data_IF_306866654024
#
_entry.id   IF_306866654024
#
_cell.length_a   1.000
_cell.length_b   1.000
_cell.length_c   1.000
_cell.angle_alpha   90.00
_cell.angle_beta   90.00
_cell.angle_gamma   90.00
#
_symmetry.space_group_name_H-M   'P 1'
#
loop_
_entity.id
_entity.type
_entity.pdbx_description
1 polymer ?
#
# COMPACT_ATOMS: atom_id res chain seq x y z
N UNK A 1 -7.86 -14.00 8.21
CA UNK A 1 -7.24 -12.87 8.23
C UNK A 1 -8.05 -11.78 8.94
N UNK A 2 -7.67 -11.01 9.92
CA UNK A 2 -8.15 -10.12 10.45
C UNK A 2 -7.15 -8.74 10.63
N UNK A 3 -7.74 -7.50 9.81
CA UNK A 3 -7.16 -6.09 9.71
C UNK A 3 -6.93 -5.81 10.64
N UNK A 4 -5.69 -5.36 11.38
CA UNK A 4 -5.68 -4.32 12.66
C UNK A 4 -6.69 -3.51 12.50
N UNK A 5 -7.30 -2.80 12.14
CA UNK A 5 -7.94 -1.34 11.59
C UNK A 5 -7.27 -0.34 11.63
N UNK A 6 -7.39 0.38 13.09
CA UNK A 6 -6.44 1.26 13.70
C UNK A 6 -4.97 1.30 13.45
N UNK A 7 -4.42 -0.11 13.66
CA UNK A 7 -3.26 0.13 13.26
C UNK A 7 -2.92 0.37 11.76
N UNK A 8 -3.82 -0.35 10.90
CA UNK A 8 -4.24 0.08 9.25
C UNK A 8 -4.41 1.68 8.93
N UNK A 9 -5.11 2.36 10.08
CA UNK A 9 -5.93 3.35 9.52
C UNK A 9 -4.36 4.48 9.39
N UNK A 10 -3.71 3.85 10.85
CA UNK A 10 -2.45 4.92 11.26
C UNK A 10 -1.52 4.90 10.30
N UNK A 11 -1.16 3.79 9.57
CA UNK A 11 -0.74 3.92 8.56
C UNK A 11 -0.77 4.29 7.41
N UNK A 12 -1.69 3.87 7.03
CA UNK A 12 -2.58 4.77 5.70
C UNK A 12 -2.14 6.15 5.73
N UNK A 13 -2.47 7.00 7.19
CA UNK A 13 -2.22 8.19 7.73
C UNK A 13 -0.57 8.79 7.19
N UNK A 14 0.45 7.40 7.89
CA UNK A 14 1.63 7.72 8.09
C UNK A 14 2.37 7.80 6.05
N UNK A 15 1.89 6.74 5.48
CA UNK A 15 2.12 6.77 3.98
C UNK A 15 1.52 7.85 3.24
N UNK A 16 0.47 8.43 3.56
CA UNK A 16 -0.11 9.75 2.84
C UNK A 16 0.62 10.86 3.12
N UNK A 17 0.93 11.08 4.52
CA UNK A 17 1.73 12.29 4.45
C UNK A 17 3.60 11.93 3.81
N UNK A 18 3.88 10.95 3.89
CA UNK A 18 5.30 10.54 3.24
C UNK A 18 4.87 11.00 1.84
N UNK A 19 4.04 10.50 0.91
CA UNK A 19 4.11 9.36 -0.26
C UNK A 19 3.32 10.31 -1.24
N UNK A 20 2.04 11.07 -0.88
CA UNK A 20 1.16 11.62 -1.71
C UNK A 20 1.59 13.04 -2.00
N UNK A 21 2.82 13.50 -1.68
CA UNK A 21 3.19 14.55 -2.24
C UNK A 21 3.78 14.71 -3.75
N UNK A 22 4.45 13.05 -3.61
CA UNK A 22 5.59 12.59 -4.81
C UNK A 22 4.57 11.89 -5.72
N UNK A 23 3.86 11.08 -5.20
CA UNK A 23 3.07 10.08 -5.95
C UNK A 23 1.72 10.51 -6.35
N UNK A 24 0.92 10.83 -6.17
CA UNK A 24 -0.35 11.49 -5.56
C UNK A 24 -1.54 10.46 -5.52
N UNK A 25 -1.00 10.07 -4.52
CA UNK A 25 -1.90 8.80 -4.06
C UNK A 25 -3.53 9.28 -3.33
N UNK A 26 -4.48 8.56 -3.84
CA UNK A 26 -5.44 8.80 -2.93
C UNK A 26 -5.60 7.98 -1.86
N UNK A 27 -6.65 8.15 -1.41
CA UNK A 27 -6.88 7.59 -0.27
C UNK A 27 -6.94 5.65 0.01
N UNK A 28 -7.63 5.20 -1.14
CA UNK A 28 -7.61 4.10 -1.30
C UNK A 28 -6.42 3.30 -1.88
N UNK A 29 -5.57 3.68 -2.11
CA UNK A 29 -4.04 3.86 -2.49
C UNK A 29 -3.58 3.21 -1.27
N UNK A 30 -3.45 4.03 -0.17
CA UNK A 30 -2.51 4.49 1.25
C UNK A 30 -3.17 3.30 1.43
N UNK A 31 -4.68 2.97 1.80
CA UNK A 31 -5.18 1.99 2.14
C UNK A 31 -4.57 0.82 1.85
N UNK A 32 -4.74 0.25 0.70
CA UNK A 32 -4.39 -0.61 0.07
C UNK A 32 -3.11 -1.46 0.69
N UNK A 33 -2.11 -0.48 0.68
CA UNK A 33 -1.11 -0.68 0.68
C UNK A 33 -0.74 -0.66 2.61
N UNK A 34 -1.46 -0.23 2.91
CA UNK A 34 -1.23 0.03 4.41
C UNK A 34 -1.53 -1.34 4.85
N UNK A 35 -3.04 -2.53 4.55
CA UNK A 35 -3.08 -3.25 4.78
C UNK A 35 -2.54 -4.48 4.41
N UNK A 36 -2.00 -4.48 3.50
CA UNK A 36 -1.21 -5.36 3.12
C UNK A 36 0.27 -5.68 3.86
N UNK A 37 0.92 -4.08 4.54
CA UNK A 37 1.68 -4.59 5.15
C UNK A 37 1.49 -5.05 6.50
N UNK A 38 -0.07 -4.39 7.36
CA UNK A 38 -0.38 -5.20 8.16
C UNK A 38 -0.87 -6.29 8.54
N UNK A 39 -0.68 -7.17 7.11
CA UNK A 39 -0.72 -8.12 7.06
C UNK A 39 0.54 -9.02 6.73
N UNK A 40 1.44 -8.78 7.02
CA UNK A 40 2.98 -8.85 6.95
C UNK A 40 3.32 -9.44 5.22
N UNK A 41 2.51 -9.33 4.69
CA UNK A 41 2.51 -9.20 3.36
C UNK A 41 3.84 -9.32 2.69
N UNK A 42 4.63 -10.18 1.32
CA UNK A 42 6.09 -9.60 1.44
C UNK A 42 5.67 -9.62 -0.07
N UNK A 43 4.05 -9.88 -0.98
CA UNK A 43 4.10 -9.47 -2.48
C UNK A 43 2.69 -8.56 -2.31
N UNK A 44 3.03 -8.08 -3.73
CA UNK A 44 1.57 -7.30 -3.63
C UNK A 44 1.53 -6.79 -5.20
N UNK A 45 0.19 -7.26 -5.40
CA UNK A 45 -0.22 -7.89 -6.86
C UNK A 45 -1.41 -6.48 -6.97
N UNK A 46 -1.36 -5.15 -8.08
CA UNK A 46 -2.27 -4.46 -8.51
C UNK A 46 -1.67 -4.47 -9.98
N UNK A 47 -2.78 -3.76 -10.96
CA UNK A 47 -2.73 -3.27 -11.74
C UNK A 47 -2.47 -1.07 -12.24
N UNK A 48 -3.10 -0.57 -11.00
CA UNK A 48 -2.86 0.56 -10.45
C UNK A 48 -1.24 0.71 -10.51
N UNK A 49 -0.75 2.07 -11.15
CA UNK A 49 0.46 2.17 -11.24
C UNK A 49 0.54 3.08 -9.88
N UNK A 50 -0.08 3.80 -9.09
CA UNK A 50 0.27 4.57 -8.32
C UNK A 50 0.40 3.61 -6.69
N UNK A 51 -0.92 2.53 -6.58
CA UNK A 51 -0.25 1.21 -6.03
C UNK A 51 0.76 0.83 -5.79
N UNK A 52 1.01 0.67 -7.41
CA UNK A 52 3.10 0.25 -7.89
C UNK A 52 3.64 0.48 -6.98
N UNK A 53 3.92 2.25 -7.14
CA UNK A 53 4.57 3.00 -6.70
C UNK A 53 4.73 3.41 -5.14
N UNK A 54 3.67 3.20 -4.98
CA UNK A 54 3.43 3.74 -3.38
C UNK A 54 3.98 1.69 -2.68
N UNK A 55 3.41 1.24 -3.09
CA UNK A 55 4.02 -0.67 -2.74
C UNK A 55 5.51 -0.28 -2.48
N UNK A 56 5.75 -0.26 -3.71
CA UNK A 56 7.75 0.07 -4.15
C UNK A 56 8.12 0.54 -3.01
N UNK A 57 7.95 1.92 -2.32
CA UNK A 57 8.29 3.10 -1.82
C UNK A 57 7.83 2.13 0.13
N UNK A 58 7.29 1.82 -0.03
CA UNK A 58 6.93 1.20 1.45
C UNK A 58 7.72 -0.47 1.51
N UNK A 59 8.64 -1.04 0.47
CA UNK A 59 9.32 -2.06 0.72
C UNK A 59 8.36 -3.18 0.19
N UNK A 60 7.54 -3.58 -0.37
CA UNK A 60 6.80 -4.63 -0.74
C UNK A 60 7.13 -4.76 -2.60
N UNK A 61 6.95 -6.07 -2.43
CA UNK A 61 7.45 -6.80 -3.80
C UNK A 61 6.27 -7.04 -4.68
N UNK A 62 6.59 -5.94 -5.89
CA UNK A 62 5.16 -6.15 -6.66
C UNK A 62 4.94 -7.78 -7.22
N UNK A 63 4.27 -8.09 -7.69
CA UNK A 63 3.98 -9.45 -8.49
C UNK A 63 3.37 -9.10 -9.84
N UNK A 64 3.57 -9.38 -10.98
CA UNK A 64 2.99 -9.78 -12.11
C UNK A 64 2.33 -10.72 -12.37
N UNK A 65 1.01 -10.18 -12.18
CA UNK A 65 0.19 -11.58 -12.60
C UNK A 65 0.54 -12.10 -13.92
N UNK A 66 0.50 -13.10 -14.07
CA UNK A 66 0.51 -14.16 -15.31
C UNK A 66 -1.06 -13.81 -16.03
N UNK A 67 -0.95 -12.84 -17.48
CA UNK A 67 -1.66 -12.92 -18.22
C UNK A 67 -2.71 -13.97 -18.59
#
# INVERSE_FOLDING_TARGET
MDVLWRATLKRAGDLSREHTPSIGCRSLDVLHVASAIELELKHFATFDVRQQQLARAAGLKLVTPAG
#
